data_IF_799676937628
#
_entry.id   IF_799676937628
#
_cell.length_a   1.000
_cell.length_b   1.000
_cell.length_c   1.000
_cell.angle_alpha   90.00
_cell.angle_beta   90.00
_cell.angle_gamma   90.00
#
_symmetry.space_group_name_H-M   'P 1'
#
loop_
_entity.id
_entity.type
_entity.pdbx_description
1 polymer ?
#
# COMPACT_ATOMS: atom_id res chain seq x y z
N UNK A 1 20.31 5.27 -2.78
CA UNK A 1 20.15 4.59 -4.00
C UNK A 1 19.00 3.51 -3.94
N UNK A 2 18.36 3.27 -5.37
CA UNK A 2 17.40 2.57 -5.03
C UNK A 2 18.15 0.91 -5.80
N UNK A 3 17.75 -0.09 -4.96
CA UNK A 3 17.92 -1.45 -4.69
C UNK A 3 16.81 -2.22 -5.77
N UNK A 4 16.91 -2.53 -6.79
CA UNK A 4 16.13 -3.41 -7.39
C UNK A 4 16.43 -5.01 -6.59
N UNK A 5 14.95 -5.32 -5.78
CA UNK A 5 15.14 -6.71 -5.08
C UNK A 5 14.99 -7.72 -6.38
N UNK A 6 16.05 -8.29 -6.07
CA UNK A 6 16.27 -10.07 -7.33
C UNK A 6 14.95 -10.84 -6.92
N UNK A 7 13.82 -10.42 -6.02
CA UNK A 7 13.04 -11.77 -5.81
C UNK A 7 12.03 -10.96 -6.58
N UNK A 8 11.40 -12.10 -7.68
CA UNK A 8 10.01 -11.41 -8.24
C UNK A 8 8.65 -11.00 -7.45
N UNK A 9 8.43 -9.83 -7.90
CA UNK A 9 7.02 -9.57 -6.98
C UNK A 9 5.99 -10.57 -6.88
N UNK A 10 5.85 -10.53 -5.62
CA UNK A 10 4.65 -11.83 -5.33
C UNK A 10 3.31 -11.33 -6.16
N UNK A 11 3.12 -12.42 -6.66
CA UNK A 11 1.48 -12.70 -7.62
C UNK A 11 0.37 -12.05 -7.01
N UNK A 12 -0.41 -11.22 -7.31
CA UNK A 12 -1.68 -10.67 -6.68
C UNK A 12 -1.98 -11.07 -5.79
N UNK A 13 -2.40 -12.59 -5.72
CA UNK A 13 -3.11 -13.95 -4.90
C UNK A 13 -2.13 -14.40 -3.55
N UNK A 14 -1.19 -13.16 -3.66
CA UNK A 14 -0.31 -13.44 -2.51
C UNK A 14 0.04 -12.46 -1.86
N UNK A 15 -1.06 -11.51 -1.89
CA UNK A 15 -0.51 -10.25 -1.33
C UNK A 15 -0.98 -10.29 0.74
N UNK A 16 0.17 -9.66 1.30
CA UNK A 16 -0.12 -9.61 2.62
C UNK A 16 -0.75 -8.83 2.59
N UNK A 17 -1.99 -9.38 3.26
CA UNK A 17 -3.12 -8.51 4.09
C UNK A 17 -2.57 -8.76 5.46
N UNK A 18 -3.40 -7.82 6.22
CA UNK A 18 -3.13 -7.30 7.73
C UNK A 18 -4.01 -8.19 8.44
N UNK A 19 -4.90 -9.20 7.50
CA UNK A 19 -5.73 -10.14 8.18
C UNK A 19 -5.84 -11.23 7.15
N UNK A 20 -6.39 -12.06 8.04
CA UNK A 20 -6.32 -13.61 7.62
C UNK A 20 -7.39 -13.81 6.19
N UNK A 21 -6.61 -14.12 4.84
CA UNK A 21 -7.12 -13.86 3.53
C UNK A 21 -6.77 -14.09 2.54
N UNK A 22 -7.24 -14.15 1.10
CA UNK A 22 -6.73 -13.45 -0.20
C UNK A 22 -7.68 -12.61 -0.66
N UNK A 23 -7.19 -11.91 -1.54
CA UNK A 23 -8.29 -10.95 -2.40
C UNK A 23 -8.61 -11.96 -3.86
N UNK A 24 -10.25 -12.61 -3.73
CA UNK A 24 -11.01 -12.63 -5.21
C UNK A 24 -9.51 -11.91 -6.21
N UNK A 25 -9.42 -13.08 -6.79
CA UNK A 25 -9.21 -12.87 -8.87
C UNK A 25 -10.21 -11.80 -9.11
N UNK A 26 -11.47 -11.58 -8.70
CA UNK A 26 -12.77 -10.34 -9.52
C UNK A 26 -11.88 -9.06 -9.48
N UNK A 27 -11.70 -9.02 -8.00
CA UNK A 27 -11.34 -7.91 -7.14
C UNK A 27 -10.41 -7.02 -8.14
N UNK A 28 -10.92 -5.62 -8.25
CA UNK A 28 -10.12 -4.45 -9.21
C UNK A 28 -8.63 -4.10 -8.58
N UNK A 29 -8.41 -4.13 -7.73
CA UNK A 29 -6.99 -3.87 -7.66
C UNK A 29 -5.97 -5.40 -7.86
N UNK A 30 -6.53 -6.81 -7.87
CA UNK A 30 -6.03 -8.06 -8.62
C UNK A 30 -5.84 -7.69 -10.00
N UNK A 31 -6.85 -7.58 -10.84
CA UNK A 31 -7.01 -7.06 -12.31
C UNK A 31 -5.81 -6.30 -12.19
N UNK A 32 -6.30 -5.08 -12.20
CA UNK A 32 -5.26 -3.83 -12.27
C UNK A 32 -3.82 -4.03 -11.80
N UNK A 33 -3.19 -5.27 -10.70
CA UNK A 33 -1.81 -5.38 -10.48
C UNK A 33 -1.14 -6.19 -11.44
N UNK A 34 -2.28 -7.26 -12.34
CA UNK A 34 -1.89 -7.99 -13.10
C UNK A 34 -1.59 -7.18 -14.66
N UNK A 35 -1.82 -6.35 -14.84
CA UNK A 35 -1.93 -5.47 -16.32
C UNK A 35 -1.17 -4.46 -16.17
N UNK A 36 -0.40 -4.09 -15.29
CA UNK A 36 0.87 -3.26 -14.84
C UNK A 36 1.76 -3.98 -15.15
N UNK A 37 2.48 -3.49 -16.21
CA UNK A 37 3.94 -3.98 -16.66
C UNK A 37 4.12 -3.22 -15.38
N UNK A 38 4.82 -4.16 -14.23
CA UNK A 38 5.86 -3.86 -13.06
C UNK A 38 7.27 -3.41 -13.51
N UNK A 39 7.05 -4.21 -14.40
CA UNK A 39 9.13 -4.14 -14.90
C UNK A 39 9.94 -2.84 -15.80
N UNK A 40 9.13 -2.74 -16.30
CA UNK A 40 9.21 -1.32 -17.29
C UNK A 40 8.86 0.07 -16.68
N UNK A 41 7.92 0.12 -15.34
CA UNK A 41 7.62 1.07 -14.80
C UNK A 41 9.01 0.77 -13.18
N UNK A 42 9.28 -0.09 -13.02
CA UNK A 42 10.72 -0.18 -12.00
C UNK A 42 12.03 0.32 -12.87
N UNK A 43 12.29 -0.29 -13.89
CA UNK A 43 13.71 0.39 -14.81
C UNK A 43 13.07 1.68 -14.82
N UNK A 44 11.91 2.66 -15.38
CA UNK A 44 11.87 4.15 -15.63
C UNK A 44 12.01 4.60 -13.72
N UNK A 45 12.06 4.25 -12.76
CA UNK A 45 11.81 4.41 -11.61
C UNK A 45 13.12 4.67 -11.35
N UNK A 46 13.75 3.41 -11.49
CA UNK A 46 15.43 3.67 -11.26
C UNK A 46 16.44 4.60 -12.13
N UNK A 47 15.98 4.74 -12.99
CA UNK A 47 16.95 6.08 -13.50
C UNK A 47 16.88 7.20 -12.64
N UNK A 48 15.42 7.65 -12.16
CA UNK A 48 15.39 8.67 -11.25
C UNK A 48 16.59 8.71 -10.30
N UNK A 49 17.18 7.63 -9.88
CA UNK A 49 18.05 7.79 -8.37
C UNK A 49 20.11 7.96 -9.34
N UNK A 50 20.15 7.61 -10.36
CA UNK A 50 21.32 7.40 -10.60
C UNK A 50 21.68 8.90 -11.62
N UNK A 51 21.06 9.99 -11.29
CA UNK A 51 21.70 11.28 -12.01
C UNK A 51 22.65 11.78 -10.67
N UNK A 52 22.85 11.63 -9.78
CA UNK A 52 23.85 11.94 -9.03
C UNK A 52 24.86 10.94 -8.11
N UNK A 53 25.58 10.24 -8.40
CA UNK A 53 26.59 9.26 -7.61
C UNK A 53 27.37 9.52 -6.59
N UNK A 54 27.55 10.82 -6.75
CA UNK A 54 28.66 11.83 -5.71
C UNK A 54 28.13 12.31 -4.58
N UNK A 55 26.63 12.38 -4.57
CA UNK A 55 25.74 12.97 -3.08
C UNK A 55 24.88 12.17 -2.87
N UNK A 56 24.80 10.94 -3.48
CA UNK A 56 23.57 9.65 -2.98
C UNK A 56 24.28 9.01 -1.85
N UNK A 57 24.30 9.42 -0.59
CA UNK A 57 24.73 8.42 0.87
C UNK A 57 24.37 6.71 0.17
N UNK A 58 24.38 6.31 1.60
CA UNK A 58 24.34 4.74 1.68
C UNK A 58 22.63 4.79 1.74
N UNK A 59 22.06 3.57 0.36
CA UNK A 59 20.49 3.05 0.51
C UNK A 59 20.18 3.11 1.81
N UNK A 60 18.79 3.52 2.34
CA UNK A 60 18.37 3.62 3.48
C UNK A 60 17.81 1.59 3.56
N UNK A 61 17.85 1.34 4.97
CA UNK A 61 17.77 0.07 5.63
C UNK A 61 15.94 0.05 5.34
N UNK A 62 15.51 -1.22 4.82
CA UNK A 62 14.15 -1.51 4.77
C UNK A 62 13.61 -0.79 5.72
N UNK A 63 13.81 -1.10 7.02
CA UNK A 63 13.38 -0.54 8.34
C UNK A 63 13.54 1.25 8.52
N UNK A 64 14.22 1.44 7.75
CA UNK A 64 14.13 3.59 7.29
C UNK A 64 13.18 3.72 6.46
N UNK A 65 12.89 2.96 5.03
CA UNK A 65 12.25 3.40 4.37
C UNK A 65 10.91 3.44 4.84
N UNK A 66 10.66 2.03 5.30
CA UNK A 66 9.22 1.94 6.07
C UNK A 66 8.61 2.73 7.08
N UNK A 67 9.67 3.28 8.02
CA UNK A 67 9.38 4.16 9.17
C UNK A 67 9.32 5.64 8.37
N UNK A 68 9.82 6.39 7.39
CA UNK A 68 9.69 7.18 6.91
C UNK A 68 8.25 7.09 5.67
N UNK A 69 8.11 6.15 5.03
CA UNK A 69 6.59 5.54 4.15
C UNK A 69 5.56 5.79 5.10
N UNK A 70 5.71 5.15 6.55
CA UNK A 70 4.70 5.28 7.85
C UNK A 70 4.42 6.73 7.97
N UNK A 71 5.75 7.66 8.55
CA UNK A 71 5.27 9.05 9.00
C UNK A 71 4.72 10.14 7.71
N UNK A 72 5.18 9.81 6.45
CA UNK A 72 4.42 10.62 5.27
C UNK A 72 3.08 10.08 5.24
N UNK A 73 2.99 8.94 5.47
CA UNK A 73 1.38 8.21 4.92
C UNK A 73 0.30 8.76 6.23
N UNK A 74 1.08 9.09 7.58
CA UNK A 74 0.44 8.83 9.09
C UNK A 74 -1.30 9.79 8.47
N UNK A 75 -0.89 10.90 8.28
CA UNK A 75 -2.44 11.93 8.26
C UNK A 75 -3.13 11.49 7.71
N UNK A 76 -2.85 10.87 6.11
CA UNK A 76 -4.09 10.58 5.45
C UNK A 76 -4.26 8.96 6.04
N UNK A 77 -3.66 7.90 6.58
CA UNK A 77 -4.37 6.47 7.19
C UNK A 77 -5.15 7.62 8.45
N UNK A 78 -4.68 8.35 9.57
CA UNK A 78 -5.35 8.60 11.15
C UNK A 78 -6.94 9.48 10.22
N UNK A 79 -6.86 10.24 8.88
CA UNK A 79 -7.75 10.53 8.35
C UNK A 79 -8.91 9.69 7.80
N UNK A 80 -8.66 8.39 7.31
CA UNK A 80 -8.96 7.74 6.55
C UNK A 80 -9.99 6.53 7.63
N UNK A 81 -9.12 6.31 9.50
CA UNK A 81 -9.32 5.41 10.33
C UNK A 81 -10.80 6.38 10.69
N UNK A 82 -10.66 7.43 10.73
CA UNK A 82 -11.86 8.82 11.41
C UNK A 82 -13.02 8.20 10.66
N UNK A 83 -13.00 8.63 9.40
CA UNK A 83 -14.14 8.78 8.67
C UNK A 83 -14.81 6.91 8.50
N UNK A 84 -13.70 5.66 8.78
CA UNK A 84 -14.27 4.44 8.68
C UNK A 84 -15.41 4.09 10.22
N UNK A 85 -14.40 5.16 10.98
CA UNK A 85 -15.04 4.44 12.13
C UNK A 85 -16.49 5.43 12.68
N UNK A 86 -16.45 6.71 11.97
CA UNK A 86 -17.54 7.47 11.63
C UNK A 86 -18.48 7.08 10.88
N UNK A 87 -18.20 6.29 9.77
CA UNK A 87 -19.39 5.62 9.12
C UNK A 87 -19.93 4.03 9.28
N UNK A 88 -18.90 3.43 10.86
CA UNK A 88 -19.30 1.91 11.24
C UNK A 88 -20.29 2.62 12.59
N UNK A 89 -20.22 3.48 13.46
CA UNK A 89 -21.34 4.12 14.33
C UNK A 89 -22.11 4.72 13.66
N UNK A 90 -22.35 5.35 12.57
CA UNK A 90 -23.45 5.47 11.99
C UNK A 90 -24.59 5.09 11.10
N UNK A 91 -23.78 3.54 10.90
CA UNK A 91 -24.34 2.34 10.69
C UNK A 91 -24.83 1.56 11.83
N UNK A 92 -24.61 1.27 12.46
CA UNK A 92 -24.58 0.70 13.92
C UNK A 92 -25.78 1.22 14.82
N UNK A 93 -25.91 3.28 14.49
CA UNK A 93 -27.26 3.76 15.01
C UNK A 93 -28.39 3.74 14.04
N UNK A 94 -28.49 3.10 13.31
CA UNK A 94 -29.41 3.00 11.95
C UNK A 94 -29.75 1.62 12.32
N UNK A 95 -28.93 0.27 12.33
CA UNK A 95 -29.35 -0.66 12.45
C UNK A 95 -29.62 -1.13 13.79
N UNK A 96 -29.57 -0.55 15.03
CA UNK A 96 -30.01 -0.51 16.09
C UNK A 96 -31.84 -0.14 16.08
N UNK A 97 -31.50 1.49 15.50
CA UNK A 97 -32.59 2.11 15.59
C UNK A 97 -33.90 1.09 14.86
N UNK A 98 -33.72 0.22 13.84
CA UNK A 98 -34.54 -0.26 12.97
C UNK A 98 -34.74 -1.54 13.85
N UNK A 99 -34.02 -2.02 14.97
CA UNK A 99 -34.65 -3.50 15.48
C UNK A 99 -36.20 -3.20 16.75
N UNK A 100 -36.03 -1.10 16.82
CA UNK A 100 -37.02 -1.44 18.08
C UNK A 100 -38.41 -0.48 17.32
N UNK A 101 -38.80 -1.07 16.39
CA UNK A 101 -40.23 -1.03 16.00
C UNK A 101 -40.94 -2.17 15.44
#
# INVERSE_FOLDING_TARGET
MYRKEEQPLPPPEKFELPFEGKLSPNNRWVIMAELIPWDDFEEEYAKLFSANPKYLGRAGSSAHIDAVEKLTRRNLIDELERVIQSLTESYLDIYIGTETE
#
